data_IF_449064692481
#
_entry.id   IF_449064692481
#
_cell.length_a   1.000
_cell.length_b   1.000
_cell.length_c   1.000
_cell.angle_alpha   90.00
_cell.angle_beta   90.00
_cell.angle_gamma   90.00
#
_symmetry.space_group_name_H-M   'P 1'
#
loop_
_entity.id
_entity.type
_entity.pdbx_description
1 polymer ?
#
# COMPACT_ATOMS: atom_id res chain seq x y z
N UNK A 1 19.11 12.97 -3.82
CA UNK A 1 17.87 13.13 -3.48
C UNK A 1 17.31 11.48 -3.12
N UNK A 2 17.60 11.20 -1.63
CA UNK A 2 17.80 9.66 -1.42
C UNK A 2 16.88 8.32 -1.84
N UNK A 3 17.84 7.98 -2.27
CA UNK A 3 17.04 6.58 -2.67
C UNK A 3 16.44 5.72 -1.73
N UNK A 4 15.21 5.68 -1.58
CA UNK A 4 14.77 4.55 -0.70
C UNK A 4 14.46 3.28 -0.97
N UNK A 5 15.38 2.70 -0.81
CA UNK A 5 15.60 1.11 -1.26
C UNK A 5 15.24 0.35 0.08
N UNK A 6 14.17 0.36 0.11
CA UNK A 6 13.84 -0.39 1.96
C UNK A 6 13.53 -1.65 1.28
N UNK A 7 13.77 -3.16 2.31
CA UNK A 7 13.76 -3.99 1.99
C UNK A 7 12.43 -5.01 1.35
N UNK A 8 12.25 -4.94 0.25
CA UNK A 8 10.79 -5.17 -0.23
C UNK A 8 10.42 -6.82 0.26
N UNK A 9 9.17 -7.20 0.92
CA UNK A 9 8.51 -7.92 0.78
C UNK A 9 7.36 -7.48 0.03
N UNK A 10 7.04 -6.61 -0.56
CA UNK A 10 5.92 -6.44 -2.00
C UNK A 10 7.13 -5.63 -3.23
N UNK A 11 6.73 -6.31 -4.06
CA UNK A 11 6.59 -5.96 -5.19
C UNK A 11 7.00 -4.23 -5.39
N UNK A 12 7.76 -3.00 -6.19
CA UNK A 12 7.04 -1.45 -6.44
C UNK A 12 5.72 -1.88 -7.32
N UNK A 13 5.15 -3.02 -8.06
CA UNK A 13 3.91 -2.81 -8.74
C UNK A 13 2.58 -3.37 -7.55
N UNK A 14 2.99 -4.15 -6.99
CA UNK A 14 1.97 -4.06 -5.58
C UNK A 14 2.17 -2.85 -4.63
N UNK A 15 2.57 -1.84 -4.34
CA UNK A 15 3.28 -0.73 -3.53
C UNK A 15 2.42 0.24 -4.23
N UNK A 16 2.75 0.00 -5.76
CA UNK A 16 1.42 1.06 -6.45
C UNK A 16 0.35 0.87 -6.16
N UNK A 17 -0.29 -0.70 -6.12
CA UNK A 17 -1.56 -1.34 -6.42
C UNK A 17 -2.18 -0.75 -4.67
N UNK A 18 -1.63 -0.76 -4.06
CA UNK A 18 -2.05 -0.44 -2.60
C UNK A 18 -2.16 0.65 -2.37
N UNK A 19 -1.40 1.93 -3.14
CA UNK A 19 -1.54 3.53 -2.33
C UNK A 19 -2.99 3.92 -3.89
N UNK A 20 -3.17 3.05 -4.69
CA UNK A 20 -4.18 2.93 -5.38
C UNK A 20 -5.80 2.69 -4.90
N UNK A 21 -5.49 1.50 -4.16
CA UNK A 21 -6.86 1.28 -3.42
C UNK A 21 -6.67 1.93 -1.70
N UNK A 22 -5.32 2.59 -1.16
CA UNK A 22 -5.61 3.29 -0.12
C UNK A 22 -6.74 4.92 -0.63
N UNK A 23 -6.29 5.10 -2.31
CA UNK A 23 -6.36 6.30 -2.74
C UNK A 23 -8.05 6.19 -2.90
N UNK A 24 -8.81 5.36 -3.28
CA UNK A 24 -9.95 4.88 -3.70
C UNK A 24 -10.95 4.35 -2.35
N UNK A 25 -9.92 4.43 -1.23
CA UNK A 25 -10.53 3.95 0.18
C UNK A 25 -10.55 5.53 0.19
N UNK A 26 -12.33 6.04 0.24
CA UNK A 26 -12.73 7.12 0.75
C UNK A 26 -12.65 7.35 2.44
N UNK A 27 -11.38 7.84 2.65
CA UNK A 27 -10.22 8.09 4.13
C UNK A 27 -10.41 9.76 4.40
N UNK A 28 -11.28 10.18 5.43
CA UNK A 28 -11.71 11.50 5.80
C UNK A 28 -10.35 12.23 5.96
N UNK A 29 -9.32 11.27 6.10
CA UNK A 29 -7.82 12.27 7.19
C UNK A 29 -6.47 11.85 6.04
N UNK A 30 -6.74 11.39 4.51
CA UNK A 30 -5.68 11.38 4.07
C UNK A 30 -5.91 12.03 3.07
N UNK A 31 -4.88 12.78 2.57
CA UNK A 31 -4.99 12.86 0.79
C UNK A 31 -3.41 11.92 0.41
N UNK A 32 -3.72 12.39 -0.95
CA UNK A 32 -3.28 11.58 -2.37
C UNK A 32 -1.68 11.75 -2.16
N UNK A 33 -1.12 12.71 -1.55
CA UNK A 33 0.23 13.15 -0.97
C UNK A 33 0.59 12.66 -0.07
N UNK A 34 -0.25 12.86 0.65
CA UNK A 34 0.18 11.85 2.53
C UNK A 34 0.52 10.39 1.65
N UNK A 35 -0.55 9.98 0.94
CA UNK A 35 -0.16 8.54 0.68
C UNK A 35 0.81 7.99 -0.24
N UNK A 36 1.26 9.03 -0.74
CA UNK A 36 2.69 9.00 -1.57
C UNK A 36 3.78 9.09 -0.92
N UNK A 37 3.77 9.71 0.41
CA UNK A 37 4.53 9.20 1.24
C UNK A 37 4.37 8.41 2.85
N UNK A 38 3.92 7.42 2.82
CA UNK A 38 3.40 6.25 3.29
C UNK A 38 4.53 5.34 3.03
N UNK A 39 5.23 4.89 4.23
CA UNK A 39 5.96 4.02 4.10
C UNK A 39 5.44 2.52 3.49
N UNK A 40 6.87 1.82 3.27
CA UNK A 40 6.05 0.20 2.88
C UNK A 40 5.70 -0.32 4.33
N UNK A 41 5.85 -0.07 5.37
CA UNK A 41 5.34 -0.70 6.58
C UNK A 41 4.22 -0.55 6.84
N UNK A 42 3.91 1.17 6.59
CA UNK A 42 2.44 1.58 6.68
C UNK A 42 1.54 1.31 5.69
N UNK A 43 1.73 1.17 4.65
CA UNK A 43 0.91 0.37 3.75
C UNK A 43 0.97 -0.93 3.82
N UNK A 44 2.08 -1.64 4.44
CA UNK A 44 1.82 -3.28 4.66
C UNK A 44 0.50 -3.45 5.86
N UNK A 45 0.84 -2.19 6.94
CA UNK A 45 -0.35 -2.21 8.21
C UNK A 45 -1.51 -2.30 7.64
N UNK A 46 -1.92 -1.05 6.85
CA UNK A 46 -2.95 -0.39 6.12
C UNK A 46 -3.61 -1.77 5.63
N UNK A 47 -3.03 -2.31 4.54
CA UNK A 47 -3.59 -3.19 3.88
C UNK A 47 -4.08 -4.70 4.64
N UNK A 48 -2.94 -5.00 5.52
CA UNK A 48 -3.40 -5.89 6.75
C UNK A 48 -4.40 -5.79 7.98
N UNK A 49 -4.86 -4.55 8.29
CA UNK A 49 -5.73 -3.84 9.07
C UNK A 49 -7.30 -3.98 8.35
N UNK A 50 -7.26 -3.50 7.00
CA UNK A 50 -7.99 -3.18 6.18
C UNK A 50 -8.49 -3.99 5.22
N UNK A 51 -7.70 -4.50 4.67
CA UNK A 51 -8.09 -5.42 3.40
C UNK A 51 -8.18 -6.42 4.08
N UNK A 52 -9.32 -7.35 3.82
CA UNK A 52 -10.34 -8.33 3.44
C UNK A 52 -9.56 -10.01 3.36
N UNK A 53 -8.87 -10.29 4.22
CA UNK A 53 -7.59 -11.43 3.97
C UNK A 53 -6.55 -10.94 4.25
N UNK A 54 -6.24 -10.04 4.73
CA UNK A 54 -4.89 -8.45 4.84
C UNK A 54 -4.22 -9.11 3.30
N UNK A 55 -2.77 -8.63 3.68
CA UNK A 55 -1.61 -8.20 2.63
C UNK A 55 -1.19 -9.70 1.78
N UNK A 56 -2.11 -11.42 2.11
CA UNK A 56 -1.84 -12.16 1.43
C UNK A 56 -3.11 -12.66 -0.13
N UNK A 57 -4.07 -11.63 0.66
CA UNK A 57 -5.33 -11.54 -0.23
C UNK A 57 -5.33 -10.49 -1.10
N UNK A 58 -4.35 -9.52 -0.56
CA UNK A 58 -4.23 -8.30 -1.77
C UNK A 58 -2.92 -8.61 -2.61
N UNK A 59 -2.22 -9.61 -2.48
CA UNK A 59 -1.32 -9.74 -3.58
C UNK A 59 -1.94 -10.65 -4.17
N UNK A 60 -2.68 -11.43 -3.90
CA UNK A 60 -3.39 -12.60 -5.13
C UNK A 60 -4.08 -11.93 -5.93
N UNK A 61 -5.03 -10.90 -5.10
CA UNK A 61 -5.98 -9.62 -6.35
C UNK A 61 -5.54 -9.18 -6.82
N UNK A 62 -4.17 -9.09 -6.54
CA UNK A 62 -3.42 -7.86 -7.35
C UNK A 62 -2.76 -8.97 -8.83
N UNK A 63 -2.43 -9.62 -8.82
CA UNK A 63 -1.95 -10.78 -9.73
C UNK A 63 -2.77 -11.59 -10.45
N UNK A 64 -3.98 -11.09 -10.53
CA UNK A 64 -4.85 -11.59 -11.49
C UNK A 64 -5.33 -10.47 -12.50
#
# INVERSE_FOLDING_TARGET
MNIHTQNLKLSPQLIKAAKEWIADCTWRDITEDDIELLSDEEIERGIQRHYSGGIEAFKQACSE
#
